data_IF_277517975062
#
_entry.id   IF_277517975062
#
_cell.length_a   1.000
_cell.length_b   1.000
_cell.length_c   1.000
_cell.angle_alpha   90.00
_cell.angle_beta   90.00
_cell.angle_gamma   90.00
#
_symmetry.space_group_name_H-M   'P 1'
#
loop_
_entity.id
_entity.type
_entity.pdbx_description
1 polymer ?
#
# COMPACT_ATOMS: atom_id res chain seq x y z
N UNK A 1 -30.84 -12.91 -5.22
CA UNK A 1 -29.31 -11.97 -4.64
C UNK A 1 -28.33 -11.81 -5.14
N UNK A 2 -28.37 -11.22 -5.96
CA UNK A 2 -26.79 -10.91 -6.86
C UNK A 2 -25.87 -10.94 -5.65
N UNK A 3 -24.96 -12.38 -5.97
CA UNK A 3 -23.76 -12.44 -4.85
C UNK A 3 -22.76 -11.31 -5.99
N UNK A 4 -22.47 -10.66 -5.33
CA UNK A 4 -21.32 -9.37 -6.04
C UNK A 4 -20.18 -10.46 -5.68
N UNK A 5 -19.48 -10.78 -7.00
CA UNK A 5 -18.31 -11.78 -7.92
C UNK A 5 -17.37 -10.84 -7.11
N UNK A 6 -16.45 -11.33 -6.18
CA UNK A 6 -15.39 -11.21 -5.43
C UNK A 6 -13.57 -11.60 -5.74
N UNK A 7 -12.99 -11.31 -5.19
CA UNK A 7 -11.58 -11.47 -6.16
C UNK A 7 -11.52 -13.33 -5.06
N UNK A 8 -12.25 -13.48 -3.93
CA UNK A 8 -11.73 -14.90 -3.81
C UNK A 8 -12.65 -16.67 -5.05
N UNK A 9 -13.83 -15.64 -5.40
CA UNK A 9 -14.54 -16.41 -6.18
C UNK A 9 -13.45 -16.57 -7.43
N UNK A 10 -12.79 -15.43 -8.07
CA UNK A 10 -11.51 -15.77 -9.06
C UNK A 10 -10.65 -16.46 -8.62
N UNK A 11 -10.19 -16.69 -7.37
CA UNK A 11 -9.22 -17.35 -6.91
C UNK A 11 -9.64 -19.03 -6.64
N UNK A 12 -10.85 -19.14 -6.48
CA UNK A 12 -11.46 -20.45 -6.46
C UNK A 12 -11.61 -21.29 -7.76
N UNK A 13 -11.86 -20.04 -8.80
CA UNK A 13 -12.65 -20.94 -10.28
C UNK A 13 -10.83 -20.64 -10.80
N UNK A 14 -9.86 -19.88 -10.92
CA UNK A 14 -9.43 -20.45 -11.85
C UNK A 14 -7.61 -20.47 -10.75
N UNK A 15 -7.37 -20.82 -10.13
CA UNK A 15 -6.12 -21.27 -9.22
C UNK A 15 -5.56 -22.11 -9.83
N UNK A 16 -6.67 -23.59 -9.15
CA UNK A 16 -6.23 -25.12 -9.64
C UNK A 16 -6.01 -25.06 -11.27
N UNK A 17 -6.05 -24.25 -12.37
CA UNK A 17 -5.80 -24.13 -13.78
C UNK A 17 -4.60 -23.50 -13.51
N UNK A 18 -3.88 -22.17 -12.77
CA UNK A 18 -3.45 -21.50 -12.74
C UNK A 18 -1.94 -22.50 -12.24
N UNK A 19 -2.36 -23.15 -11.22
CA UNK A 19 -1.15 -23.95 -10.44
C UNK A 19 -0.55 -24.82 -11.53
N UNK A 20 -1.26 -25.30 -12.54
CA UNK A 20 -0.82 -26.57 -13.98
C UNK A 20 -0.22 -25.75 -14.98
N UNK A 21 0.01 -24.48 -14.98
CA UNK A 21 0.60 -23.89 -16.44
C UNK A 21 1.72 -22.56 -15.57
N UNK A 22 2.06 -22.32 -14.12
CA UNK A 22 2.52 -21.18 -13.63
C UNK A 22 2.90 -21.77 -12.43
N UNK A 23 4.72 -21.44 -12.57
CA UNK A 23 5.44 -21.40 -11.14
C UNK A 23 5.14 -20.21 -10.40
N UNK A 24 5.22 -20.43 -9.37
CA UNK A 24 5.10 -18.73 -8.00
C UNK A 24 5.59 -19.10 -7.34
N UNK A 25 6.43 -18.02 -6.75
CA UNK A 25 7.20 -18.01 -5.47
C UNK A 25 6.45 -18.75 -3.94
N UNK A 26 7.12 -19.13 -3.48
CA UNK A 26 6.51 -19.52 -2.07
C UNK A 26 5.77 -18.80 -1.41
N UNK A 27 5.88 -17.13 -1.31
CA UNK A 27 4.89 -15.71 -0.78
C UNK A 27 3.59 -15.85 -1.61
N UNK A 28 3.99 -15.82 -3.19
CA UNK A 28 2.90 -15.97 -3.96
C UNK A 28 1.56 -16.84 -3.72
N UNK A 29 2.39 -18.37 -3.55
CA UNK A 29 1.54 -19.54 -3.04
C UNK A 29 0.78 -19.33 -1.66
N UNK A 30 1.27 -19.07 -0.61
CA UNK A 30 1.27 -18.88 0.29
C UNK A 30 -0.49 -17.79 0.74
N UNK A 31 -0.06 -16.27 -0.34
CA UNK A 31 -0.78 -15.88 -0.19
C UNK A 31 -2.07 -16.24 -0.50
N UNK A 32 -2.15 -17.06 -1.95
CA UNK A 32 -3.05 -17.47 -2.78
C UNK A 32 -3.86 -18.42 -2.22
N UNK A 33 -3.36 -19.22 -1.38
CA UNK A 33 -3.62 -20.60 -0.19
C UNK A 33 -4.76 -19.27 0.65
N UNK A 34 -4.13 -18.43 1.41
CA UNK A 34 -4.53 -17.72 1.97
C UNK A 34 -6.14 -16.52 1.45
N UNK A 35 -5.88 -16.02 0.26
CA UNK A 35 -7.28 -15.66 -0.42
C UNK A 35 -8.15 -16.82 -0.72
N UNK A 36 -7.95 -17.94 -1.01
CA UNK A 36 -8.71 -18.78 -1.30
C UNK A 36 -9.73 -19.25 0.07
N UNK A 37 -8.98 -19.62 1.04
CA UNK A 37 -9.77 -20.18 3.10
C UNK A 37 -9.66 -18.71 3.40
N UNK A 38 -9.86 -17.47 3.24
CA UNK A 38 -10.11 -16.47 4.12
C UNK A 38 -11.53 -16.52 4.18
N UNK A 39 -12.32 -16.36 5.57
CA UNK A 39 -13.66 -16.54 5.46
C UNK A 39 -14.30 -17.85 5.57
N UNK A 40 -13.93 -18.88 5.33
CA UNK A 40 -14.32 -20.38 4.88
C UNK A 40 -13.78 -21.08 6.34
N UNK A 41 -14.38 -21.93 6.26
CA UNK A 41 -14.50 -23.32 7.41
C UNK A 41 -13.19 -23.64 7.31
N UNK A 42 -12.09 -23.69 6.57
CA UNK A 42 -10.72 -24.23 6.59
C UNK A 42 -9.76 -23.17 7.56
N UNK A 43 -10.78 -21.36 7.79
CA UNK A 43 -9.54 -20.94 8.58
C UNK A 43 -10.06 -20.78 10.14
N UNK A 44 -11.49 -21.91 10.27
CA UNK A 44 -11.84 -22.27 11.73
C UNK A 44 -12.54 -21.48 11.68
N UNK A 45 -13.95 -21.33 12.68
CA UNK A 45 -14.96 -20.19 13.21
C UNK A 45 -15.28 -20.54 14.25
N UNK A 46 -16.20 -19.28 14.77
CA UNK A 46 -16.43 -18.91 15.71
C UNK A 46 -17.56 -19.53 15.97
N UNK A 47 -18.19 -19.95 16.67
CA UNK A 47 -19.91 -20.52 17.33
C UNK A 47 -20.29 -19.67 18.45
N UNK A 48 -21.51 -19.06 18.04
CA UNK A 48 -22.30 -18.24 19.54
C UNK A 48 -23.58 -18.23 19.28
N UNK A 49 -24.48 -18.62 20.27
CA UNK A 49 -25.78 -18.96 20.55
C UNK A 49 -26.29 -17.92 21.24
N UNK A 50 -27.51 -17.61 20.91
CA UNK A 50 -28.57 -16.44 21.41
C UNK A 50 -29.14 -16.87 22.58
N UNK A 51 -29.01 -16.39 23.97
CA UNK A 51 -29.53 -16.81 25.11
C UNK A 51 -31.19 -16.82 24.87
N UNK A 52 -32.02 -16.20 24.16
CA UNK A 52 -33.05 -15.77 23.90
C UNK A 52 -33.83 -16.31 23.23
N UNK A 53 -33.16 -16.36 22.04
CA UNK A 53 -34.22 -17.04 20.85
C UNK A 53 -33.47 -18.15 20.34
N UNK A 54 -32.39 -18.64 20.89
CA UNK A 54 -31.37 -19.92 20.33
C UNK A 54 -30.59 -20.25 18.96
N UNK A 55 -30.49 -18.84 18.61
CA UNK A 55 -30.22 -18.87 16.86
C UNK A 55 -28.70 -18.83 17.15
N UNK A 56 -28.48 -19.91 16.30
CA UNK A 56 -26.82 -19.82 16.11
C UNK A 56 -26.16 -19.01 14.99
N UNK A 57 -25.08 -18.41 15.41
CA UNK A 57 -24.45 -17.81 14.27
C UNK A 57 -22.89 -18.25 14.00
N UNK A 58 -22.00 -18.45 13.05
CA UNK A 58 -21.14 -19.00 12.73
C UNK A 58 -20.47 -17.52 12.24
N UNK A 59 -18.98 -17.18 12.66
CA UNK A 59 -17.87 -16.45 12.07
C UNK A 59 -16.84 -16.91 11.71
N UNK A 60 -16.62 -17.18 10.45
CA UNK A 60 -15.24 -17.67 9.87
C UNK A 60 -14.35 -16.50 10.36
N UNK A 61 -12.89 -17.14 10.37
CA UNK A 61 -12.14 -16.93 10.62
C UNK A 61 -11.39 -15.59 9.51
N UNK A 62 -10.52 -14.74 9.33
CA UNK A 62 -9.88 -14.17 8.29
C UNK A 62 -8.51 -14.60 8.43
N UNK A 63 -7.96 -14.83 7.12
CA UNK A 63 -6.74 -14.85 7.16
C UNK A 63 -5.31 -13.73 7.18
N UNK A 64 -5.72 -13.11 7.78
CA UNK A 64 -4.80 -11.80 8.14
C UNK A 64 -3.45 -11.36 7.03
N UNK A 65 -3.85 -11.82 5.72
CA UNK A 65 -2.37 -11.87 5.05
C UNK A 65 -2.64 -10.08 4.38
N UNK A 66 -1.90 -9.70 4.50
CA UNK A 66 -1.39 -8.25 4.20
C UNK A 66 -2.09 -7.92 2.79
N UNK A 67 -2.28 -9.35 1.54
CA UNK A 67 -2.30 -9.39 0.74
C UNK A 67 -3.82 -9.45 0.30
N UNK A 68 -4.67 -9.97 1.15
CA UNK A 68 -5.87 -9.96 1.08
C UNK A 68 -6.91 -8.45 1.03
N UNK A 69 -8.06 -8.88 0.23
CA UNK A 69 -8.77 -7.42 -0.17
C UNK A 69 -10.06 -8.20 0.89
N UNK A 70 -10.26 -8.91 0.89
CA UNK A 70 -11.51 -9.52 2.17
C UNK A 70 -11.24 -9.29 3.42
N UNK A 71 -10.16 -8.72 4.29
CA UNK A 71 -9.90 -8.97 5.73
C UNK A 71 -9.25 -7.88 6.35
N UNK A 72 -9.30 -6.85 5.41
CA UNK A 72 -8.15 -6.00 5.71
C UNK A 72 -8.87 -4.30 6.08
N UNK A 73 -10.04 -4.31 6.69
CA UNK A 73 -11.35 -3.45 6.27
C UNK A 73 -10.33 -2.90 8.12
N UNK A 74 -10.82 -3.73 8.93
CA UNK A 74 -10.34 -3.02 10.32
C UNK A 74 -9.11 -2.53 10.64
N UNK A 75 -8.32 -3.50 10.34
CA UNK A 75 -6.45 -2.83 10.13
C UNK A 75 -6.32 -1.53 8.99
N UNK A 76 -7.13 -1.47 8.45
CA UNK A 76 -6.85 0.09 7.62
C UNK A 76 -7.76 1.05 8.37
N UNK A 77 -8.66 0.91 9.18
CA UNK A 77 -9.37 2.12 10.08
C UNK A 77 -8.42 2.24 11.27
N UNK A 78 -7.60 1.18 11.93
CA UNK A 78 -7.12 1.56 12.99
C UNK A 78 -5.92 2.02 12.68
N UNK A 79 -5.30 1.44 11.43
CA UNK A 79 -4.10 2.38 10.79
C UNK A 79 -4.10 4.00 10.59
N UNK A 80 -5.41 4.06 10.41
CA UNK A 80 -5.52 5.59 9.98
C UNK A 80 -6.02 6.45 11.32
N UNK A 81 -6.61 5.51 12.05
CA UNK A 81 -6.76 6.18 13.93
C UNK A 81 -5.34 6.36 14.00
N UNK A 82 -4.70 5.17 14.24
CA UNK A 82 -3.21 5.70 14.54
C UNK A 82 -2.54 6.67 13.89
N UNK A 83 -2.78 6.96 12.77
CA UNK A 83 -1.76 7.96 11.63
C UNK A 83 -2.60 9.33 12.36
N UNK A 84 -3.99 9.46 12.31
CA UNK A 84 -4.31 10.85 12.98
C UNK A 84 -3.31 11.30 14.03
N UNK A 85 -2.66 10.53 15.15
CA UNK A 85 -2.25 11.28 16.23
C UNK A 85 -0.85 11.85 15.60
N UNK A 86 -0.12 11.42 14.34
CA UNK A 86 1.07 12.44 13.37
C UNK A 86 0.43 13.46 12.60
N UNK A 87 -0.62 13.70 12.56
CA UNK A 87 -1.16 15.22 11.61
C UNK A 87 -1.29 16.12 12.58
N UNK A 88 -0.44 17.19 11.67
CA UNK A 88 -0.24 18.41 11.96
C UNK A 88 -1.48 19.21 11.06
N UNK A 89 -1.79 20.55 11.87
CA UNK A 89 -2.44 20.91 11.20
C UNK A 89 -1.96 22.44 10.04
N UNK A 90 -1.22 21.38 9.33
CA UNK A 90 -0.53 22.52 8.10
C UNK A 90 -0.65 21.25 6.51
N UNK A 91 -0.90 22.60 5.20
CA UNK A 91 -0.86 21.71 3.94
C UNK A 91 -0.23 20.15 4.04
N UNK A 92 -0.86 19.45 3.36
CA UNK A 92 0.34 18.56 2.84
C UNK A 92 0.12 18.41 1.80
N UNK A 93 1.18 17.87 0.97
CA UNK A 93 1.62 17.66 -1.03
C UNK A 93 1.39 16.11 -1.12
N UNK A 94 0.79 15.50 -2.04
CA UNK A 94 0.98 14.44 -2.82
C UNK A 94 1.79 14.34 -3.91
N UNK A 95 3.02 13.66 -3.38
CA UNK A 95 4.12 13.83 -4.60
C UNK A 95 4.32 12.19 -5.07
N UNK A 96 4.65 11.59 -6.27
CA UNK A 96 4.79 10.63 -6.97
C UNK A 96 6.06 10.58 -7.47
N UNK A 97 6.88 9.29 -7.40
CA UNK A 97 8.08 9.33 -7.73
C UNK A 97 8.24 7.83 -8.54
N UNK A 98 8.03 7.46 -10.13
CA UNK A 98 7.77 6.64 -10.82
C UNK A 98 9.25 6.21 -11.48
N UNK A 99 9.81 5.10 -11.84
CA UNK A 99 10.70 4.61 -12.16
C UNK A 99 10.27 4.24 -13.90
N UNK A 100 11.00 4.19 -14.72
CA UNK A 100 10.78 4.12 -15.90
C UNK A 100 10.78 2.34 -16.58
N UNK A 101 9.97 2.17 -17.26
CA UNK A 101 9.30 0.57 -17.48
C UNK A 101 10.26 -0.55 -18.02
N UNK A 102 11.63 0.46 -18.59
CA UNK A 102 12.56 0.04 -19.19
C UNK A 102 13.56 -0.59 -17.71
N UNK A 103 13.24 -0.71 -16.59
CA UNK A 103 13.65 -0.90 -15.70
C UNK A 103 12.41 -2.35 -14.96
N UNK A 104 11.43 -2.48 -15.25
CA UNK A 104 10.47 -3.13 -14.41
C UNK A 104 10.74 -4.92 -14.08
N UNK A 105 11.24 -4.95 -15.61
CA UNK A 105 11.58 -6.64 -15.83
C UNK A 105 13.21 -6.73 -14.29
N UNK A 106 13.91 -6.45 -14.37
CA UNK A 106 14.92 -5.98 -14.05
C UNK A 106 14.90 -5.66 -11.89
N UNK A 107 13.61 -4.63 -12.01
CA UNK A 107 12.72 -4.46 -10.37
C UNK A 107 12.32 -5.84 -10.30
N UNK A 108 11.58 -6.57 -11.35
CA UNK A 108 11.01 -7.43 -10.23
C UNK A 108 11.72 -8.75 -10.35
N UNK A 109 12.75 -8.91 -10.97
CA UNK A 109 13.79 -9.50 -10.47
C UNK A 109 14.64 -9.65 -9.27
N UNK A 110 14.53 -8.16 -8.37
CA UNK A 110 15.22 -7.84 -7.48
C UNK A 110 14.52 -6.86 -6.39
N UNK A 111 13.15 -7.33 -6.39
CA UNK A 111 12.35 -6.73 -5.68
C UNK A 111 12.84 -5.96 -4.73
N UNK A 112 13.23 -7.07 -3.43
CA UNK A 112 13.75 -5.96 -2.01
C UNK A 112 14.98 -5.06 -1.97
N UNK A 113 15.67 -5.17 -3.14
CA UNK A 113 17.31 -4.45 -3.28
C UNK A 113 16.50 -3.09 -4.57
N UNK A 114 15.59 -3.29 -5.37
CA UNK A 114 15.93 -2.50 -6.05
C UNK A 114 13.97 -1.29 -5.74
N UNK A 115 13.39 -1.91 -4.50
CA UNK A 115 12.27 -1.07 -3.97
C UNK A 115 13.20 -0.10 -3.04
N UNK A 116 14.08 -0.84 -2.49
CA UNK A 116 15.15 -0.78 -1.46
C UNK A 116 15.49 1.11 -1.80
N UNK A 117 16.06 0.57 -3.22
CA UNK A 117 17.04 1.64 -3.79
C UNK A 117 15.89 3.27 -4.17
N UNK A 118 14.18 2.70 -4.37
CA UNK A 118 13.29 3.28 -5.33
C UNK A 118 13.18 4.10 -3.78
N UNK A 119 13.15 3.46 -2.54
CA UNK A 119 12.73 4.32 -1.04
C UNK A 119 14.35 5.35 -0.77
N UNK A 120 14.91 4.65 -1.20
CA UNK A 120 16.80 5.96 -1.16
C UNK A 120 16.67 6.91 -1.65
N UNK A 121 16.45 6.92 -3.44
CA UNK A 121 16.26 7.66 -4.19
C UNK A 121 15.07 8.86 -4.10
N UNK A 122 13.90 8.69 -3.44
CA UNK A 122 12.93 9.35 -2.67
C UNK A 122 13.38 10.14 -1.93
N UNK A 123 14.10 9.33 -1.26
CA UNK A 123 14.57 9.90 0.33
C UNK A 123 15.89 10.98 0.27
N UNK A 124 16.26 10.68 -0.05
CA UNK A 124 17.53 11.77 -0.26
C UNK A 124 17.04 12.80 -1.50
N UNK A 125 16.29 12.82 -2.47
CA UNK A 125 16.13 13.76 -3.07
C UNK A 125 14.88 14.55 -1.99
N UNK A 126 13.72 13.82 -1.64
CA UNK A 126 13.57 15.07 -0.54
C UNK A 126 14.58 15.53 0.60
N UNK A 127 15.08 14.55 1.34
CA UNK A 127 16.26 15.30 2.50
C UNK A 127 17.04 16.73 1.71
N UNK A 128 17.64 16.45 0.28
CA UNK A 128 18.28 17.85 -0.36
C UNK A 128 17.71 18.58 -0.27
N UNK A 129 16.74 18.13 -1.49
CA UNK A 129 15.87 19.79 -1.65
C UNK A 129 15.17 20.15 -0.45
N UNK A 130 14.57 19.36 0.55
CA UNK A 130 14.02 20.37 1.49
C UNK A 130 14.95 21.07 2.60
N UNK A 131 16.56 20.21 2.76
CA UNK A 131 17.52 21.44 3.17
C UNK A 131 18.05 22.53 2.77
N UNK A 132 17.97 22.35 1.00
CA UNK A 132 18.49 23.94 0.32
C UNK A 132 18.07 25.08 1.29
N UNK A 133 18.16 26.25 1.81
CA UNK A 133 17.48 27.54 1.82
C UNK A 133 16.90 27.83 0.26
N UNK A 134 17.37 27.91 -0.73
CA UNK A 134 16.56 28.32 -1.69
C UNK A 134 14.97 27.40 -2.48
N UNK A 135 15.06 26.47 -1.44
CA UNK A 135 13.50 25.87 -1.51
C UNK A 135 12.83 25.85 0.05
N UNK A 136 13.15 25.04 0.89
CA UNK A 136 12.84 25.53 2.11
C UNK A 136 13.93 26.13 3.35
N UNK A 137 14.71 25.32 3.67
CA UNK A 137 15.73 25.30 4.46
C UNK A 137 15.44 24.60 5.61
N UNK A 138 14.96 23.86 5.88
CA UNK A 138 13.83 23.24 6.93
C UNK A 138 14.09 21.36 6.48
N UNK A 139 13.95 20.43 7.82
CA UNK A 139 13.98 19.29 7.62
C UNK A 139 12.33 18.50 7.87
N UNK A 140 11.59 18.24 7.32
CA UNK A 140 10.52 18.14 6.38
C UNK A 140 10.34 16.72 7.17
N UNK A 141 8.88 16.67 7.10
CA UNK A 141 8.67 15.17 7.14
C UNK A 141 7.35 14.47 6.24
N UNK A 142 7.34 13.28 5.50
CA UNK A 142 6.91 12.72 4.89
C UNK A 142 6.33 11.18 5.14
N UNK A 143 5.49 10.19 4.81
CA UNK A 143 5.15 8.97 4.50
C UNK A 143 5.36 8.59 3.44
N UNK A 144 6.00 7.37 2.97
CA UNK A 144 6.35 6.70 1.53
C UNK A 144 5.12 5.44 1.55
N UNK A 145 4.53 5.33 0.40
CA UNK A 145 3.90 3.77 0.27
C UNK A 145 4.49 3.46 -0.79
N UNK A 146 4.75 2.01 -1.10
CA UNK A 146 5.22 1.39 -2.46
C UNK A 146 4.04 1.19 -2.90
N UNK A 147 3.42 1.18 -4.41
CA UNK A 147 2.52 0.69 -5.03
C UNK A 147 3.53 0.07 -5.97
N UNK A 148 3.13 -1.15 -6.96
CA UNK A 148 3.49 -1.90 -7.81
C UNK A 148 2.47 -1.90 -8.84
N UNK A 149 1.63 -1.57 -8.87
CA UNK A 149 0.27 -1.78 -9.91
C UNK A 149 0.10 -0.12 -10.89
N UNK A 150 -0.70 -0.61 -11.50
CA UNK A 150 -1.31 0.64 -12.62
C UNK A 150 -2.69 0.47 -12.30
N UNK A 151 -3.55 1.08 -13.15
CA UNK A 151 -5.10 0.91 -12.97
C UNK A 151 -5.66 -0.72 -13.55
N UNK A 152 -4.80 -1.40 -14.61
CA UNK A 152 -5.31 -2.32 -15.48
C UNK A 152 -4.31 -3.22 -14.94
N UNK A 153 -4.14 -3.12 -12.99
CA UNK A 153 -3.10 -3.92 -12.52
C UNK A 153 -1.82 -4.69 -13.30
N UNK A 154 -1.02 -3.89 -14.20
CA UNK A 154 0.29 -4.27 -15.19
C UNK A 154 0.82 -3.34 -14.04
N UNK A 155 2.21 -4.10 -14.25
CA UNK A 155 3.75 -3.85 -12.93
C UNK A 155 3.75 -2.69 -13.31
N UNK A 156 4.25 -1.58 -12.59
CA UNK A 156 3.97 -0.55 -12.47
C UNK A 156 4.66 0.58 -10.79
N UNK A 157 6.22 -0.42 -10.46
CA UNK A 157 6.48 0.20 -9.24
C UNK A 157 6.76 2.04 -8.97
N UNK A 158 6.17 2.34 -7.87
CA UNK A 158 5.79 3.95 -8.01
C UNK A 158 6.14 3.82 -5.96
N UNK A 159 5.94 4.94 -6.05
CA UNK A 159 6.06 5.56 -4.10
C UNK A 159 5.08 6.71 -4.25
N UNK A 160 3.72 6.78 -3.48
CA UNK A 160 3.27 7.56 -3.05
C UNK A 160 3.86 8.23 -1.74
N UNK A 161 4.11 9.16 -1.62
CA UNK A 161 4.78 10.46 -1.11
C UNK A 161 3.74 11.66 -0.38
N UNK A 162 3.07 11.38 1.27
CA UNK A 162 2.72 12.49 1.28
C UNK A 162 3.42 13.17 2.26
N UNK A 163 3.50 14.64 2.17
CA UNK A 163 4.83 15.27 2.31
C UNK A 163 4.03 17.04 3.38
N UNK A 164 4.50 16.73 4.78
CA UNK A 164 4.57 18.06 5.33
C UNK A 164 4.58 19.22 4.70
N UNK A 165 3.95 20.30 4.81
CA UNK A 165 3.97 21.61 3.75
C UNK A 165 4.63 22.37 4.77
N UNK A 166 5.66 21.79 5.35
CA UNK A 166 6.12 22.58 5.82
C UNK A 166 7.36 21.96 7.04
N UNK A 167 8.59 22.44 7.93
CA UNK A 167 9.65 21.60 8.58
C UNK A 167 10.10 22.73 9.67
N UNK A 168 11.02 21.78 10.23
CA UNK A 168 11.96 22.58 11.12
C UNK A 168 13.20 22.92 10.97
N UNK A 169 13.57 24.04 11.24
CA UNK A 169 14.72 24.67 10.32
C UNK A 169 16.00 24.37 11.52
N UNK A 170 17.60 24.50 11.37
CA UNK A 170 18.44 24.82 12.13
C UNK A 170 18.19 25.05 13.91
N UNK A 171 17.73 25.80 13.65
CA UNK A 171 17.09 26.38 15.30
C UNK A 171 15.60 25.49 16.07
N UNK A 172 15.61 24.97 15.33
CA UNK A 172 14.18 24.64 15.74
C UNK A 172 12.62 25.12 15.56
N UNK A 173 12.81 25.89 14.84
CA UNK A 173 11.47 26.52 14.25
C UNK A 173 11.08 26.48 13.42
N UNK A 174 9.43 26.48 13.09
CA UNK A 174 8.49 25.95 11.86
C UNK A 174 9.02 27.04 10.60
N UNK A 175 9.33 26.50 9.36
CA UNK A 175 9.17 26.92 8.37
C UNK A 175 8.71 26.80 7.62
N UNK A 176 7.54 27.14 7.11
CA UNK A 176 6.66 26.67 5.87
C UNK A 176 6.71 27.56 4.29
N UNK A 177 5.66 27.44 3.20
CA UNK A 177 5.79 28.34 2.33
C UNK A 177 4.57 28.35 1.65
N UNK A 178 3.49 28.10 2.91
CA UNK A 178 1.96 28.35 3.26
C UNK A 178 1.44 26.68 1.82
N UNK A 179 0.50 27.63 1.19
CA UNK A 179 -0.24 26.29 -0.09
C UNK A 179 0.73 26.14 -0.75
N UNK A 180 1.40 26.66 -1.46
CA UNK A 180 2.51 26.59 -2.29
C UNK A 180 3.54 25.56 -2.33
N UNK A 181 3.34 24.36 -3.11
CA UNK A 181 4.40 23.37 -3.10
C UNK A 181 6.11 24.29 -3.50
N UNK A 182 6.87 23.56 -2.77
CA UNK A 182 8.51 23.99 -2.20
C UNK A 182 9.34 23.44 -3.53
N UNK A 183 8.86 22.32 -4.31
CA UNK A 183 10.12 21.71 -4.88
C UNK A 183 9.34 21.62 -6.69
N UNK A 184 10.86 22.40 -7.77
CA UNK A 184 9.82 22.39 -8.81
C UNK A 184 10.00 20.57 -8.86
N UNK A 185 8.78 20.32 -9.91
CA UNK A 185 8.86 19.16 -10.24
C UNK A 185 10.31 17.93 -11.38
N UNK A 186 10.46 19.66 -12.30
CA UNK A 186 12.18 19.30 -12.87
C UNK A 186 13.05 18.68 -12.13
N UNK A 187 13.34 19.66 -10.90
CA UNK A 187 14.65 19.34 -10.39
C UNK A 187 14.17 18.44 -9.67
N UNK A 188 13.27 17.87 -9.08
CA UNK A 188 13.15 16.57 -8.51
C UNK A 188 13.01 15.89 -9.04
N UNK A 189 12.57 15.46 -10.48
CA UNK A 189 13.00 14.42 -11.44
C UNK A 189 14.43 13.99 -11.53
N UNK A 190 15.56 15.23 -11.92
CA UNK A 190 16.64 15.17 -12.24
C UNK A 190 17.37 14.72 -10.67
N UNK A 191 17.34 15.20 -9.33
CA UNK A 191 17.73 14.66 -8.39
C UNK A 191 17.53 13.13 -8.28
N UNK A 192 15.60 12.55 -8.03
CA UNK A 192 15.83 11.52 -7.52
C UNK A 192 16.41 10.25 -8.86
N UNK A 193 16.27 10.81 -10.49
CA UNK A 193 17.17 10.37 -11.30
C UNK A 193 18.89 9.54 -10.59
N UNK A 194 19.15 11.04 -10.29
CA UNK A 194 20.61 11.20 -10.00
C UNK A 194 20.68 9.71 -8.76
N UNK A 195 20.02 10.03 -7.69
CA UNK A 195 19.89 9.28 -6.95
C UNK A 195 19.92 7.20 -7.31
N UNK A 196 18.92 7.32 -7.73
CA UNK A 196 18.66 5.64 -8.62
C UNK A 196 19.48 4.99 -9.04
N UNK A 197 20.07 6.02 -10.09
CA UNK A 197 20.79 5.34 -10.82
C UNK A 197 22.13 5.02 -10.44
N UNK A 198 22.30 5.42 -9.54
CA UNK A 198 23.84 5.79 -8.51
C UNK A 198 23.62 4.39 -7.68
N UNK A 199 22.43 3.97 -6.87
CA UNK A 199 22.26 3.13 -6.56
C UNK A 199 21.96 1.69 -7.25
N UNK A 200 21.58 1.78 -8.60
CA UNK A 200 21.21 1.01 -9.35
C UNK A 200 22.74 0.48 -9.89
N UNK A 201 23.53 1.39 -10.00
CA UNK A 201 24.96 1.37 -10.19
C UNK A 201 26.03 0.51 -9.71
N UNK A 202 25.56 0.64 -7.92
CA UNK A 202 26.21 0.48 -6.95
C UNK A 202 26.08 -0.84 -6.91
N UNK A 203 25.06 -1.15 -7.33
CA UNK A 203 24.41 -3.07 -6.54
C UNK A 203 24.57 -3.75 -7.92
N UNK A 204 24.84 -3.21 -9.41
CA UNK A 204 25.82 -4.03 -10.48
C UNK A 204 27.17 -4.39 -10.25
N UNK A 205 27.75 -3.00 -10.14
CA UNK A 205 29.17 -3.32 -9.78
C UNK A 205 29.07 -4.07 -8.76
N UNK A 206 28.56 -4.30 -7.33
CA UNK A 206 28.69 -5.49 -6.36
C UNK A 206 28.15 -6.73 -6.89
N UNK A 207 27.44 -7.11 -8.00
CA UNK A 207 27.09 -8.11 -8.31
C UNK A 207 25.97 -8.70 -7.47
N UNK A 208 25.08 -7.66 -6.79
CA UNK A 208 24.28 -7.87 -6.30
C UNK A 208 22.80 -8.32 -6.66
N UNK A 209 22.89 -8.09 -8.17
CA UNK A 209 21.64 -7.75 -9.26
C UNK A 209 21.80 -9.44 -9.89
N UNK A 210 20.03 -10.19 -9.65
CA UNK A 210 19.90 -11.48 -10.39
C UNK A 210 19.19 -11.37 -11.36
N UNK A 211 19.27 -11.92 -12.61
CA UNK A 211 19.05 -10.99 -14.14
C UNK A 211 17.79 -12.70 -14.65
N UNK A 212 16.56 -12.34 -14.18
CA UNK A 212 15.71 -13.48 -14.65
C UNK A 212 14.94 -12.93 -15.97
N UNK A 213 13.98 -14.32 -16.85
CA UNK A 213 13.26 -13.17 -17.68
C UNK A 213 13.53 -12.72 -19.26
N UNK A 214 13.03 -11.84 -18.93
CA UNK A 214 13.68 -10.43 -20.55
C UNK A 214 14.59 -9.32 -19.83
N UNK A 215 15.20 -9.84 -17.85
CA UNK A 215 16.12 -8.87 -17.61
C UNK A 215 17.77 -10.00 -18.20
N UNK A 216 17.61 -10.89 -18.46
CA UNK A 216 19.18 -11.82 -18.61
C UNK A 216 19.67 -11.04 -19.39
N UNK A 217 19.82 -10.56 -20.43
CA UNK A 217 20.54 -9.57 -21.42
C UNK A 217 21.52 -8.63 -20.84
N UNK A 218 20.56 -7.85 -19.34
CA UNK A 218 21.32 -7.17 -18.54
C UNK A 218 22.66 -7.49 -17.53
N UNK A 219 22.56 -9.28 -17.72
CA UNK A 219 23.85 -9.43 -17.19
C UNK A 219 25.23 -9.12 -17.86
N UNK A 220 25.03 -8.73 -19.14
CA UNK A 220 26.31 -8.11 -20.22
C UNK A 220 26.78 -6.91 -19.60
N UNK A 221 27.84 -6.30 -19.17
CA UNK A 221 28.29 -5.15 -19.34
C UNK A 221 27.67 -3.98 -19.94
N UNK A 222 28.09 -4.35 -21.63
CA UNK A 222 27.56 -4.16 -22.75
C UNK A 222 26.09 -3.07 -22.75
N UNK A 223 24.95 -4.32 -22.80
CA UNK A 223 24.04 -4.16 -22.68
C UNK A 223 23.40 -3.32 -21.26
N UNK A 224 23.84 -3.40 -20.15
CA UNK A 224 23.25 -2.66 -18.76
C UNK A 224 24.15 -0.94 -19.29
N UNK A 225 25.13 -1.29 -19.71
CA UNK A 225 25.73 0.35 -19.79
C UNK A 225 25.13 1.29 -20.80
N UNK A 226 24.43 0.44 -22.00
CA UNK A 226 23.59 0.77 -23.14
C UNK A 226 22.26 1.35 -22.12
N UNK A 227 21.76 0.49 -21.55
CA UNK A 227 20.25 0.94 -20.40
C UNK A 227 20.54 1.81 -19.72
N UNK A 228 21.96 1.92 -18.83
CA UNK A 228 21.95 3.05 -17.98
C UNK A 228 22.24 4.70 -18.54
N UNK A 229 22.80 3.76 -20.09
CA UNK A 229 22.87 5.45 -20.86
C UNK A 229 21.22 6.11 -21.39
N UNK A 230 20.53 5.08 -22.08
CA UNK A 230 19.27 5.04 -22.05
C UNK A 230 18.33 6.13 -21.04
N UNK A 231 18.68 5.37 -19.64
CA UNK A 231 17.96 6.31 -18.83
C UNK A 231 18.24 7.22 -17.99
N UNK A 232 19.74 7.96 -18.30
CA UNK A 232 20.04 8.92 -18.53
C UNK A 232 19.54 10.22 -19.39
N UNK A 233 19.58 9.55 -20.09
CA UNK A 233 18.54 10.82 -21.49
C UNK A 233 16.87 10.92 -20.90
N UNK A 234 16.49 10.02 -20.51
CA UNK A 234 15.13 10.59 -20.34
C UNK A 234 14.76 10.98 -18.99
N UNK A 235 13.47 11.81 -19.15
CA UNK A 235 12.70 12.46 -18.47
C UNK A 235 11.55 11.36 -17.20
N UNK A 236 12.29 11.31 -16.00
CA UNK A 236 12.02 10.68 -15.23
C UNK A 236 10.83 11.28 -14.55
N UNK A 237 9.57 10.09 -14.51
CA UNK A 237 8.20 10.47 -13.92
C UNK A 237 8.34 10.97 -12.27
N UNK A 238 8.07 12.23 -12.31
CA UNK A 238 7.61 13.09 -10.80
C UNK A 238 6.49 13.76 -11.19
N UNK A 239 5.57 13.74 -10.18
CA UNK A 239 4.21 14.31 -10.30
C UNK A 239 4.05 15.27 -8.75
N UNK A 240 3.43 16.30 -8.93
CA UNK A 240 3.10 16.61 -7.45
C UNK A 240 1.83 17.23 -7.90
N UNK A 241 0.87 16.77 -6.12
CA UNK A 241 -0.11 17.67 -6.74
C UNK A 241 -0.22 18.41 -5.46
N UNK A 242 -1.00 19.72 -5.62
CA UNK A 242 -1.25 20.48 -4.72
C UNK A 242 -2.20 20.23 -3.32
N UNK A 243 -1.66 21.10 -2.34
CA UNK A 243 -2.25 20.33 -0.71
C UNK A 243 -3.47 19.85 -0.94
N UNK A 244 -3.59 18.77 0.08
CA UNK A 244 -5.02 18.31 0.23
C UNK A 244 -5.47 19.52 1.35
N UNK A 245 -7.07 19.74 0.98
CA UNK A 245 -7.57 20.74 1.92
C UNK A 245 -7.71 19.95 3.44
N UNK A 246 -7.00 20.03 4.12
CA UNK A 246 -7.05 20.04 5.45
C UNK A 246 -6.32 18.43 6.09
N UNK A 247 -6.36 18.05 7.25
CA UNK A 247 -5.79 16.72 7.66
C UNK A 247 -6.57 15.44 7.47
N UNK A 248 -7.97 15.52 7.44
CA UNK A 248 -8.34 14.23 7.24
C UNK A 248 -8.80 14.00 6.00
N UNK A 249 -8.69 14.61 5.06
CA UNK A 249 -8.57 14.91 3.43
C UNK A 249 -7.34 13.89 3.07
N UNK A 250 -6.02 14.34 3.99
CA UNK A 250 -4.52 13.16 3.82
C UNK A 250 -5.15 11.85 4.28
N UNK A 251 -5.23 11.71 5.20
CA UNK A 251 -5.87 10.91 6.20
C UNK A 251 -6.59 9.60 5.56
N UNK A 252 -7.52 10.05 5.39
CA UNK A 252 -8.60 9.27 4.21
C UNK A 252 -8.13 8.77 2.84
N UNK A 253 -7.46 9.32 2.57
CA UNK A 253 -6.32 9.83 1.29
C UNK A 253 -5.07 8.37 1.55
N UNK A 254 -4.82 8.43 3.01
CA UNK A 254 -3.22 7.68 2.51
C UNK A 254 -4.36 6.59 3.09
N UNK A 255 -5.06 5.98 3.73
CA UNK A 255 -5.63 4.85 3.84
C UNK A 255 -6.37 4.04 2.65
N UNK A 256 -6.74 4.61 1.58
CA UNK A 256 -7.47 3.98 0.51
C UNK A 256 -5.87 3.48 -0.17
N UNK A 257 -4.86 3.79 0.03
CA UNK A 257 -3.84 3.52 -0.82
C UNK A 257 -2.51 2.43 0.03
N UNK A 258 -2.68 2.64 1.87
CA UNK A 258 -1.92 2.13 2.33
C UNK A 258 -1.92 0.26 2.23
N UNK A 259 -3.11 0.07 2.34
CA UNK A 259 -3.93 -1.15 2.22
C UNK A 259 -4.58 -1.85 1.49
N UNK A 260 -4.55 -1.24 -0.02
CA UNK A 260 -5.17 -1.57 -0.73
C UNK A 260 -3.87 -2.54 -1.87
N UNK A 261 -4.34 -3.47 -2.43
CA UNK A 261 -3.90 -4.42 -3.59
C UNK A 261 -4.24 -4.28 -4.62
N UNK A 262 -3.49 -4.26 -5.90
CA UNK A 262 -4.26 -4.18 -7.38
C UNK A 262 -5.42 -3.41 -7.44
N UNK A 263 -6.64 -4.68 -7.10
CA UNK A 263 -7.78 -4.14 -7.06
C UNK A 263 -9.07 -4.53 -5.89
N UNK A 264 -9.93 -3.73 -5.95
CA UNK A 264 -11.13 -4.20 -5.04
C UNK A 264 -11.60 -5.16 -5.32
N UNK A 265 -12.72 -6.23 -4.85
CA UNK A 265 -13.91 -6.45 -5.10
C UNK A 265 -14.75 -5.94 -5.84
N UNK A 266 -15.20 -4.60 -5.69
CA UNK A 266 -16.48 -3.48 -6.62
C UNK A 266 -15.84 -3.33 -7.83
N UNK A 267 -14.86 -3.46 -8.09
CA UNK A 267 -13.66 -3.41 -9.56
C UNK A 267 -14.28 -4.70 -10.31
N UNK A 268 -14.34 -5.86 -10.13
CA UNK A 268 -14.86 -7.28 -10.56
C UNK A 268 -16.49 -6.75 -10.94
N UNK A 269 -16.51 -7.37 -12.40
CA UNK A 269 -18.20 -6.53 -12.94
C UNK A 269 -18.44 -8.07 -13.42
N UNK A 270 -17.71 -9.34 -13.88
CA UNK A 270 -18.61 -10.32 -14.16
C UNK A 270 -17.27 -11.31 -14.61
N UNK A 271 -17.50 -13.01 -14.23
CA UNK A 271 -16.79 -13.83 -14.33
C UNK A 271 -17.72 -15.00 -14.97
N UNK A 272 -16.98 -15.94 -15.92
CA UNK A 272 -17.31 -16.80 -16.75
C UNK A 272 -16.06 -18.18 -16.48
N UNK A 273 -16.93 -19.23 -17.19
CA UNK A 273 -15.92 -20.29 -17.21
C UNK A 273 -14.39 -19.75 -17.43
N UNK A 274 -13.60 -18.72 -18.26
CA UNK A 274 -12.39 -18.61 -18.87
C UNK A 274 -12.21 -17.27 -18.73
N UNK A 275 -12.85 -16.47 -18.52
CA UNK A 275 -12.72 -15.01 -18.36
C UNK A 275 -13.29 -14.29 -17.20
N UNK A 276 -12.37 -13.05 -16.77
CA UNK A 276 -12.58 -11.93 -15.41
C UNK A 276 -12.94 -11.08 -16.01
N UNK A 277 -14.07 -9.89 -16.57
CA UNK A 277 -14.08 -8.06 -16.67
C UNK A 277 -14.32 -8.18 -15.20
N UNK A 278 -13.51 -6.53 -15.50
CA UNK A 278 -13.22 -5.37 -14.51
C UNK A 278 -12.91 -4.40 -14.80
N UNK A 279 -13.25 -3.30 -13.71
CA UNK A 279 -13.18 -1.73 -14.45
C UNK A 279 -12.01 -1.65 -13.94
N UNK A 280 -11.27 -0.85 -15.41
CA UNK A 280 -9.91 -0.08 -15.44
C UNK A 280 -10.22 1.33 -15.65
N UNK A 281 -9.53 2.35 -15.19
CA UNK A 281 -9.36 3.76 -15.39
C UNK A 281 -8.76 3.98 -16.95
N UNK A 282 -9.31 4.52 -17.43
CA UNK A 282 -8.66 4.80 -18.98
C UNK A 282 -8.24 6.53 -18.53
N UNK A 283 -7.10 6.79 -18.42
CA UNK A 283 -6.40 8.25 -18.54
C UNK A 283 -6.47 8.68 -19.42
N UNK A 284 -6.25 8.14 -20.41
CA UNK A 284 -6.17 9.23 -21.97
C UNK A 284 -7.50 9.62 -22.53
N UNK A 285 -8.82 9.22 -21.78
CA UNK A 285 -10.28 9.41 -22.00
C UNK A 285 -10.77 9.98 -20.62
N UNK A 286 -10.28 10.87 -20.31
CA UNK A 286 -10.53 11.86 -19.04
C UNK A 286 -10.73 10.86 -17.67
N UNK A 287 -9.84 9.80 -17.76
CA UNK A 287 -10.09 9.11 -16.44
C UNK A 287 -11.55 8.49 -16.53
N UNK A 288 -12.09 7.84 -17.17
CA UNK A 288 -13.51 7.30 -16.51
C UNK A 288 -13.31 5.66 -16.68
N UNK A 289 -14.04 5.01 -15.98
CA UNK A 289 -13.92 3.71 -16.09
C UNK A 289 -14.37 2.97 -17.28
N UNK A 290 -13.64 1.69 -17.33
CA UNK A 290 -14.07 1.16 -19.07
C UNK A 290 -13.82 -0.46 -18.52
N UNK A 291 -14.58 -1.21 -18.82
CA UNK A 291 -14.50 -2.41 -19.23
C UNK A 291 -13.10 -3.37 -19.59
N UNK A 292 -12.43 -3.94 -18.81
CA UNK A 292 -11.62 -4.75 -19.24
C UNK A 292 -12.13 -6.38 -19.20
N UNK A 293 -11.89 -7.26 -20.71
CA UNK A 293 -11.77 -8.78 -20.11
C UNK A 293 -10.48 -9.31 -20.44
N UNK A 294 -9.94 -10.47 -19.49
CA UNK A 294 -9.19 -11.26 -19.83
C UNK A 294 -9.30 -12.77 -19.40
N UNK A 295 -8.46 -13.32 -19.66
CA UNK A 295 -8.79 -15.16 -19.06
C UNK A 295 -8.07 -14.62 -17.40
N UNK A 296 -9.00 -15.88 -17.07
CA UNK A 296 -9.02 -15.52 -15.64
C UNK A 296 -7.91 -16.31 -14.77
N UNK A 297 -7.17 -16.95 -15.12
CA UNK A 297 -5.68 -17.17 -14.67
C UNK A 297 -4.01 -15.96 -15.22
N UNK A 298 -4.66 -15.16 -16.36
CA UNK A 298 -4.49 -13.69 -16.49
C UNK A 298 -3.81 -13.22 -15.22
N UNK A 299 -5.46 -12.87 -15.22
CA UNK A 299 -6.04 -12.06 -13.78
C UNK A 299 -5.43 -12.23 -12.52
N UNK A 300 -5.45 -13.72 -12.21
CA UNK A 300 -4.35 -14.34 -11.25
C UNK A 300 -2.74 -14.02 -11.21
N UNK A 301 -2.48 -14.06 -12.81
CA UNK A 301 -0.78 -14.15 -12.73
C UNK A 301 -0.35 -12.44 -12.71
N UNK A 302 -1.44 -11.31 -12.95
CA UNK A 302 -1.14 -9.45 -12.88
C UNK A 302 -1.68 -9.63 -11.47
N UNK A 303 -2.52 -10.33 -10.51
CA UNK A 303 -2.66 -10.32 -9.14
C UNK A 303 -1.43 -9.94 -8.39
N UNK A 304 -1.04 -11.79 -8.29
CA UNK A 304 0.32 -11.82 -7.71
C UNK A 304 1.46 -11.31 -7.85
N UNK A 305 1.49 -10.97 -9.28
CA UNK A 305 3.00 -10.21 -9.49
C UNK A 305 3.19 -9.20 -8.65
N UNK A 306 1.94 -9.26 -7.78
CA UNK A 306 2.14 -7.86 -7.01
C UNK A 306 2.45 -7.97 -5.48
N UNK A 307 2.40 -9.60 -4.95
CA UNK A 307 2.96 -10.12 -3.72
C UNK A 307 4.38 -9.84 -3.59
N UNK A 308 4.22 -9.27 -2.27
CA UNK A 308 5.80 -8.60 -1.95
C UNK A 308 6.48 -9.62 -0.96
N UNK A 309 7.72 -9.31 -1.39
CA UNK A 309 8.65 -10.20 -0.59
C UNK A 309 7.93 -10.15 1.18
N UNK A 310 8.33 -11.30 1.62
CA UNK A 310 8.86 -11.81 3.37
C UNK A 310 9.17 -10.56 3.86
N UNK A 311 8.14 -10.25 5.02
CA UNK A 311 8.92 -8.69 5.95
C UNK A 311 9.02 -7.79 5.15
N UNK A 312 9.17 -7.21 4.22
CA UNK A 312 8.97 -6.01 3.17
C UNK A 312 8.35 -5.38 3.65
N UNK A 313 8.97 -3.58 4.08
CA UNK A 313 8.31 -2.89 4.50
C UNK A 313 7.37 -1.69 3.57
N UNK A 314 6.32 -2.15 3.05
CA UNK A 314 5.60 -1.30 2.57
C UNK A 314 5.96 0.32 2.67
N UNK A 315 5.11 0.60 4.00
CA UNK A 315 5.12 2.47 4.62
C UNK A 315 6.16 2.79 4.90
N UNK A 316 6.97 3.83 4.83
CA UNK A 316 8.40 4.21 5.22
C UNK A 316 7.86 5.70 5.72
N UNK A 317 7.88 6.43 7.31
CA UNK A 317 8.22 7.02 7.32
C UNK A 317 9.81 7.85 7.92
N UNK A 318 9.59 9.21 7.50
CA UNK A 318 10.99 9.73 7.30
C UNK A 318 11.20 11.55 7.97
N UNK A 319 12.15 11.62 8.10
CA UNK A 319 12.15 13.20 8.21
C UNK A 319 11.84 13.31 10.08
N UNK A 320 10.64 14.06 9.81
CA UNK A 320 9.95 14.52 11.15
C UNK A 320 9.17 13.64 11.62
N UNK A 321 8.60 12.33 10.82
CA UNK A 321 7.65 11.29 10.95
C UNK A 321 8.47 9.69 11.04
N UNK A 322 10.22 9.96 10.81
CA UNK A 322 10.74 8.65 11.79
C UNK A 322 10.32 8.41 13.07
N UNK A 323 10.67 7.03 13.42
CA UNK A 323 10.31 6.46 14.02
C UNK A 323 10.85 7.08 15.55
N UNK A 324 12.09 7.42 15.35
CA UNK A 324 13.14 8.10 16.14
C UNK A 324 12.93 9.15 16.40
N UNK A 325 12.68 9.38 17.97
CA UNK A 325 12.19 10.80 18.76
C UNK A 325 11.24 11.53 18.15
N UNK A 326 10.16 10.70 17.30
CA UNK A 326 8.82 11.29 16.49
C UNK A 326 7.99 11.74 17.67
N UNK A 327 7.59 11.02 18.59
CA UNK A 327 6.80 11.46 19.86
C UNK A 327 7.32 13.06 20.45
N UNK A 328 8.42 13.16 20.69
CA UNK A 328 9.31 14.88 21.36
C UNK A 328 9.28 15.23 20.18
N UNK A 329 9.66 15.27 18.39
CA UNK A 329 9.21 15.84 17.35
C UNK A 329 8.07 16.76 17.11
N UNK A 330 7.02 15.51 17.32
CA UNK A 330 5.86 16.08 17.24
C UNK A 330 5.18 16.84 17.94
N UNK A 331 5.43 16.94 19.27
CA UNK A 331 5.00 17.38 20.24
C UNK A 331 5.50 18.84 20.39
N UNK A 332 6.68 18.82 19.50
CA UNK A 332 7.42 19.98 19.35
C UNK A 332 6.73 20.95 18.51
N UNK A 333 6.55 20.16 17.74
CA UNK A 333 5.47 21.16 15.87
C UNK A 333 4.63 21.30 16.70
N UNK A 334 3.66 20.59 17.11
CA UNK A 334 2.22 20.80 17.70
C UNK A 334 2.34 22.42 18.67
N UNK A 335 3.55 22.35 19.68
CA UNK A 335 3.53 23.63 20.15
C UNK A 335 3.89 24.98 19.65
N UNK A 336 4.88 24.81 17.91
CA UNK A 336 4.73 25.68 17.73
C UNK A 336 3.75 25.96 16.35
N UNK A 337 2.70 25.25 16.52
CA UNK A 337 1.70 25.35 15.17
C UNK A 337 0.20 25.57 16.23
N UNK A 338 0.18 25.57 17.34
CA UNK A 338 -1.09 25.66 18.18
C UNK A 338 -1.74 24.41 17.64
N UNK A 339 -1.04 23.20 17.78
CA UNK A 339 -1.71 22.55 17.10
C UNK A 339 -2.37 21.57 18.47
N UNK A 340 -3.91 20.98 18.44
CA UNK A 340 -4.66 20.12 19.45
C UNK A 340 -3.72 19.00 18.95
N UNK A 341 -3.67 17.55 19.97
CA UNK A 341 -3.38 16.22 19.66
C UNK A 341 -4.45 15.76 19.76
N UNK A 342 -4.52 15.11 18.47
CA UNK A 342 -5.36 13.96 17.93
C UNK A 342 -5.16 12.90 19.19
N UNK A 343 -6.48 12.06 19.96
CA UNK A 343 -6.32 10.68 20.83
C UNK A 343 -6.73 9.94 20.32
N UNK A 344 -6.28 8.90 20.15
CA UNK A 344 -6.64 7.37 18.94
C UNK A 344 -7.69 6.93 19.89
N UNK A 345 -9.39 6.83 18.76
CA UNK A 345 -10.43 6.39 19.45
C UNK A 345 -10.47 4.91 19.57
N UNK A 346 -9.20 4.39 19.08
CA UNK A 346 -9.25 2.70 18.78
C UNK A 346 -7.90 1.95 19.74
N UNK A 347 -7.32 2.50 20.02
CA UNK A 347 -5.39 2.40 20.77
C UNK A 347 -6.57 1.68 22.15
N UNK A 348 -6.04 0.58 22.77
CA UNK A 348 -6.97 -0.29 23.94
C UNK A 348 -8.31 -1.16 23.89
N UNK A 349 -8.52 -1.02 22.54
CA UNK A 349 -10.07 -1.27 22.47
C UNK A 349 -9.82 -2.52 22.57
N UNK A 350 -11.11 -3.05 22.86
CA UNK A 350 -11.27 -4.66 22.08
C UNK A 350 -11.98 -5.16 20.35
N UNK A 351 -11.63 -5.80 19.60
CA UNK A 351 -12.48 -6.39 18.55
C UNK A 351 -14.00 -5.77 18.60
N UNK A 352 -14.99 -5.83 19.38
CA UNK A 352 -16.27 -5.70 19.72
C UNK A 352 -16.21 -4.09 20.35
N UNK A 353 -15.91 -3.58 20.97
CA UNK A 353 -15.60 -2.24 21.07
C UNK A 353 -15.58 -1.56 19.86
N UNK A 354 -14.05 -2.05 19.21
CA UNK A 354 -13.87 -1.29 17.56
C UNK A 354 -14.67 -1.38 16.67
N UNK A 355 -15.34 -2.48 16.61
CA UNK A 355 -16.82 -2.61 15.55
C UNK A 355 -17.79 -1.76 15.88
N UNK A 356 -17.85 -1.53 17.20
CA UNK A 356 -19.10 -0.72 17.89
C UNK A 356 -18.76 1.23 17.17
N UNK A 357 -17.61 1.22 17.48
CA UNK A 357 -17.21 2.59 17.36
C UNK A 357 -17.10 2.90 15.98
N UNK A 358 -16.75 2.28 15.11
CA UNK A 358 -16.10 2.38 13.74
C UNK A 358 -17.55 1.88 12.52
N UNK A 359 -18.38 0.51 12.72
CA UNK A 359 -19.68 0.45 11.83
C UNK A 359 -20.71 0.13 12.67
N UNK A 360 -21.00 0.66 14.18
CA UNK A 360 -21.90 0.68 15.01
C UNK A 360 -22.98 -0.96 15.26
N UNK A 361 -21.61 -1.98 15.11
CA UNK A 361 -22.10 -2.81 14.67
C UNK A 361 -21.76 -3.61 16.37
N UNK A 362 -23.10 -4.35 17.03
CA UNK A 362 -22.42 -4.75 18.35
C UNK A 362 -22.49 -6.27 17.88
N UNK A 363 -21.52 -7.11 18.47
CA UNK A 363 -21.30 -8.40 17.93
C UNK A 363 -21.79 -9.37 18.81
N UNK A 364 -21.88 -8.42 20.29
CA UNK A 364 -22.27 -9.54 21.43
C UNK A 364 -23.84 -9.46 21.61
N UNK A 365 -24.66 -9.20 20.62
CA UNK A 365 -26.22 -8.81 20.50
C UNK A 365 -26.69 -9.88 19.27
N UNK A 366 -27.62 -10.25 19.34
CA UNK A 366 -28.28 -11.22 18.15
C UNK A 366 -28.99 -10.18 17.43
N UNK A 367 -29.05 -10.36 16.16
CA UNK A 367 -29.64 -9.56 15.24
C UNK A 367 -30.89 -9.80 14.78
N UNK A 368 -31.59 -10.68 15.39
CA UNK A 368 -32.40 -11.37 15.60
C UNK A 368 -33.65 -10.73 16.34
N UNK A 369 -33.61 -10.95 17.65
CA UNK A 369 -34.43 -10.16 19.15
C UNK A 369 -33.63 -9.87 20.00
N UNK A 370 -31.78 -8.89 19.81
CA UNK A 370 -31.50 -8.45 20.49
C UNK A 370 -31.03 -8.75 21.89
N UNK A 371 -31.19 -10.00 21.91
CA UNK A 371 -30.41 -11.11 23.64
C UNK A 371 -28.86 -10.99 23.39
N UNK A 372 -28.78 -11.83 24.34
CA UNK A 372 -26.94 -11.81 24.33
C UNK A 372 -26.99 -13.03 23.95
N UNK A 373 -25.56 -12.87 22.95
CA UNK A 373 -24.96 -13.70 22.19
C UNK A 373 -23.85 -14.52 22.99
N UNK A 374 -23.86 -15.74 23.57
CA UNK A 374 -22.87 -16.55 24.35
C UNK A 374 -22.05 -17.03 23.35
N UNK A 375 -20.85 -17.09 23.39
CA UNK A 375 -19.53 -17.85 22.36
C UNK A 375 -19.40 -19.44 22.91
N UNK A 376 -19.93 -20.25 21.72
CA UNK A 376 -19.60 -21.77 22.47
C UNK A 376 -17.96 -22.14 21.77
N UNK A 377 -17.74 -22.51 22.78
CA UNK A 377 -16.05 -22.70 21.95
C UNK A 377 -15.87 -24.65 21.33
N UNK A 378 -15.66 -23.80 20.43
CA UNK A 378 -15.22 -25.07 19.36
C UNK A 378 -13.81 -25.80 19.79
N UNK A 379 -13.82 -26.74 20.60
CA UNK A 379 -12.40 -26.96 21.47
C UNK A 379 -11.79 -27.85 19.92
N UNK A 380 -11.18 -27.13 19.08
CA UNK A 380 -10.49 -27.68 17.80
C UNK A 380 -9.58 -26.76 17.22
N UNK A 381 -8.51 -26.52 17.90
CA UNK A 381 -7.17 -25.78 17.22
C UNK A 381 -6.61 -26.57 15.89
N UNK A 382 -7.81 -25.99 14.45
CA UNK A 382 -6.45 -26.49 13.25
C UNK A 382 -5.22 -25.50 12.97
N UNK A 383 -4.23 -25.43 13.58
CA UNK A 383 -3.18 -24.39 13.95
C UNK A 383 -2.66 -25.16 12.16
N UNK A 384 -2.20 -24.34 11.28
CA UNK A 384 -1.24 -24.81 10.03
C UNK A 384 -0.29 -24.11 10.48
N UNK A 385 0.93 -25.00 11.07
CA UNK A 385 2.10 -24.88 10.98
C UNK A 385 2.93 -24.90 9.30
#
# INVERSE_FOLDING_TARGET
>A
MNHDITIQDVFHRFLPQYCETHNFSPQQQLTALCISKCHTLEMGANLSECENCHKKYIHYNSCKNRHCPMCQGMEVDEWIDKQQENVLDVPYFHTVFTVPEELYSLIYSNQKLLYDALYHAAHQTMAELSADPKHLGARIGYICVLHTWGSRMNYHPHLHTIVLGGGLDAANKWKDKGKKFFFPVKVMSAVFKKYYLRELKQLWEDKKLEYHGTAAHLKNHYEFKVLLNSLYDKNWGVYTKEAFNGANSVIRYLGRYTHRIAISNRRIVSMTDKTVTYLVKDYKNGGKYIEQTIKGTEFLRMFLMHVLPKGFVRIRHYGLLSCRNKKEKMAHCRKLLNCIQYISKLQGKTCAEKLMILYKKDICKCEACGGNLLSLSLRGHYMLT
#
